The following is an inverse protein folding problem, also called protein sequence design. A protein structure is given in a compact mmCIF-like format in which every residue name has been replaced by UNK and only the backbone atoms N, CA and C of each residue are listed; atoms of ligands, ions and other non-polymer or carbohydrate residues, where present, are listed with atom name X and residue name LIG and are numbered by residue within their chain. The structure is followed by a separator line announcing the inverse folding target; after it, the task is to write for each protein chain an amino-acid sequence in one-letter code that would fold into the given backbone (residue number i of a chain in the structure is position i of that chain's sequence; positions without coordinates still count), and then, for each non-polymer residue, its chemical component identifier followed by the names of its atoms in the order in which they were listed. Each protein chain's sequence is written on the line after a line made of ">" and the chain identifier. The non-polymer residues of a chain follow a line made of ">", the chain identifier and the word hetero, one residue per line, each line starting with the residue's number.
data_IF_272718506019
#
_entry.id   IF_272718506019
#
_cell.length_a   1.000
_cell.length_b   1.000
_cell.length_c   1.000
_cell.angle_alpha   90.00
_cell.angle_beta   90.00
_cell.angle_gamma   90.00
#
_symmetry.space_group_name_H-M   'P 1'
#
loop_
_entity.id
_entity.type
_entity.pdbx_description
1 polymer ?
#
# COMPACT_ATOMS: atom_id res chain seq x y z
N UNK A 1 -14.00 -29.30 4.45
CA UNK A 1 -14.35 -29.32 2.85
C UNK A 1 -14.00 -27.85 2.60
N UNK A 2 -13.43 -27.07 2.16
CA UNK A 2 -13.56 -25.66 1.85
C UNK A 2 -13.81 -25.77 0.11
N UNK A 3 -15.04 -25.61 0.16
CA UNK A 3 -15.82 -25.71 -1.37
C UNK A 3 -14.60 -24.60 -2.02
N UNK A 4 -14.01 -24.84 -3.38
CA UNK A 4 -13.72 -24.08 -3.92
C UNK A 4 -14.13 -22.57 -4.41
N UNK A 5 -13.77 -21.29 -3.97
CA UNK A 5 -14.32 -20.40 -4.64
C UNK A 5 -14.79 -20.11 -5.84
N UNK A 6 -15.81 -20.04 -6.54
CA UNK A 6 -16.41 -19.97 -7.80
C UNK A 6 -14.80 -18.91 -8.68
N UNK A 7 -14.45 -19.03 -9.35
CA UNK A 7 -13.34 -18.64 -10.27
C UNK A 7 -14.03 -16.77 -10.16
N UNK A 8 -13.69 -15.83 -9.32
CA UNK A 8 -13.92 -14.67 -9.75
C UNK A 8 -13.07 -13.65 -10.82
N UNK A 9 -13.45 -13.97 -11.74
CA UNK A 9 -13.43 -13.02 -13.03
C UNK A 9 -13.36 -11.55 -12.77
N UNK A 10 -11.89 -11.31 -12.53
CA UNK A 10 -11.83 -9.34 -12.54
C UNK A 10 -12.23 -8.73 -13.85
N UNK A 11 -13.05 -8.24 -14.04
CA UNK A 11 -13.64 -7.33 -15.31
C UNK A 11 -11.98 -6.88 -16.20
N UNK A 12 -12.46 -7.60 -17.01
CA UNK A 12 -10.78 -7.61 -17.81
C UNK A 12 -10.30 -5.64 -18.16
N UNK A 13 -11.02 -5.08 -18.26
CA UNK A 13 -10.73 -3.28 -18.00
C UNK A 13 -11.80 -2.53 -17.14
N UNK A 14 -11.56 -2.39 -15.99
CA UNK A 14 -12.11 -0.77 -15.18
C UNK A 14 -11.48 -0.19 -15.71
N UNK A 15 -12.17 0.70 -16.52
CA UNK A 15 -12.02 1.93 -17.38
C UNK A 15 -12.80 3.03 -15.84
N UNK A 16 -11.79 3.29 -15.26
CA UNK A 16 -12.39 4.58 -14.24
C UNK A 16 -12.10 5.51 -14.83
N UNK A 17 -13.64 6.95 -14.87
CA UNK A 17 -13.15 7.60 -15.21
C UNK A 17 -11.92 8.91 -14.86
N UNK A 18 -11.71 9.38 -15.25
CA UNK A 18 -10.90 10.00 -15.32
C UNK A 18 -10.49 11.69 -14.61
N UNK A 19 -11.56 11.79 -13.51
CA UNK A 19 -11.36 12.61 -12.48
C UNK A 19 -10.55 12.49 -11.35
N UNK A 20 -9.08 12.29 -11.51
CA UNK A 20 -8.14 12.75 -10.35
C UNK A 20 -8.69 13.44 -9.18
N UNK A 21 -9.08 13.28 -8.22
CA UNK A 21 -8.77 14.30 -7.27
C UNK A 21 -7.45 14.53 -6.83
N UNK A 22 -7.51 15.33 -6.72
CA UNK A 22 -5.70 16.29 -6.38
C UNK A 22 -5.70 15.99 -5.64
N UNK A 23 -4.16 14.50 -5.29
CA UNK A 23 -4.02 14.43 -3.94
C UNK A 23 -3.00 14.91 -3.76
N UNK A 24 -2.29 15.21 -2.37
CA UNK A 24 -1.64 16.77 -2.01
C UNK A 24 0.03 16.44 -3.45
N UNK A 25 0.45 17.04 -3.68
CA UNK A 25 1.10 16.91 -4.50
C UNK A 25 2.75 16.52 -4.35
N UNK A 26 2.86 14.94 -5.07
CA UNK A 26 3.86 13.75 -4.79
C UNK A 26 4.95 15.25 -5.49
N UNK A 27 6.19 15.19 -4.47
CA UNK A 27 7.57 16.16 -4.83
C UNK A 27 8.23 15.21 -5.92
N UNK A 28 7.70 13.86 -6.80
CA UNK A 28 7.80 12.77 -7.74
C UNK A 28 6.74 12.77 -8.65
N UNK A 29 6.13 13.68 -8.66
CA UNK A 29 5.18 14.19 -10.09
C UNK A 29 6.05 14.52 -10.77
N UNK A 30 6.48 13.77 -11.99
CA UNK A 30 7.08 13.44 -13.31
C UNK A 30 6.25 14.10 -14.41
N UNK A 31 6.12 15.50 -14.19
CA UNK A 31 5.44 16.28 -15.02
C UNK A 31 5.38 15.91 -16.77
N UNK A 32 4.61 14.44 -17.36
CA UNK A 32 5.09 14.44 -18.71
C UNK A 32 4.08 15.94 -19.54
N UNK A 33 4.79 15.85 -20.68
CA UNK A 33 4.57 17.05 -22.06
C UNK A 33 2.57 17.31 -21.91
N UNK A 34 2.24 17.85 -22.17
CA UNK A 34 0.95 18.77 -21.52
C UNK A 34 0.10 17.87 -22.49
N UNK A 35 -0.87 17.35 -21.80
CA UNK A 35 -2.21 16.12 -22.12
C UNK A 35 -1.65 14.49 -22.05
N UNK A 36 -0.35 14.32 -21.53
CA UNK A 36 -0.23 12.63 -20.82
C UNK A 36 -0.27 12.57 -19.42
N UNK A 37 -1.39 11.67 -18.90
CA UNK A 37 -1.37 12.08 -17.29
C UNK A 37 0.33 11.32 -16.96
N UNK A 38 0.97 11.95 -16.36
CA UNK A 38 2.34 11.51 -15.67
C UNK A 38 2.26 10.83 -14.81
N UNK A 39 3.24 9.81 -14.92
CA UNK A 39 3.44 8.78 -13.80
C UNK A 39 2.91 8.98 -12.43
N UNK A 40 2.15 8.43 -11.97
CA UNK A 40 2.27 8.77 -10.02
C UNK A 40 2.69 7.96 -9.40
N UNK A 41 3.22 7.98 -8.17
CA UNK A 41 3.53 6.62 -7.42
C UNK A 41 2.27 6.27 -6.75
N UNK A 42 1.56 7.77 -6.39
CA UNK A 42 0.20 6.60 -5.30
C UNK A 42 -1.01 7.54 -6.19
N UNK A 43 -1.98 6.95 -6.56
CA UNK A 43 -3.34 7.54 -6.96
C UNK A 43 -4.18 6.93 -6.47
N UNK A 44 -5.22 7.79 -6.42
CA UNK A 44 -6.79 7.24 -5.67
C UNK A 44 -7.46 7.42 -6.89
N UNK A 45 -8.63 6.53 -7.35
CA UNK A 45 -9.79 6.50 -8.33
C UNK A 45 -10.65 6.19 -7.50
N UNK A 46 -12.24 6.62 -7.94
CA UNK A 46 -13.32 5.94 -7.28
C UNK A 46 -14.40 5.85 -8.16
N UNK A 47 -15.08 4.94 -8.15
CA UNK A 47 -16.12 4.03 -9.39
C UNK A 47 -17.16 3.77 -7.91
N UNK A 48 -19.07 4.58 -7.66
CA UNK A 48 -19.72 4.08 -7.29
C UNK A 48 -19.28 4.05 -5.91
N UNK A 49 -19.96 2.85 -5.17
CA UNK A 49 -19.20 2.73 -3.80
C UNK A 49 -17.97 2.33 -3.32
N UNK A 50 -17.12 2.23 -4.76
CA UNK A 50 -15.64 1.45 -4.20
C UNK A 50 -14.55 2.44 -4.78
N UNK A 51 -13.86 3.14 -3.86
CA UNK A 51 -12.42 3.70 -3.89
C UNK A 51 -11.26 2.44 -4.38
N UNK A 52 -10.43 3.18 -4.93
CA UNK A 52 -9.38 2.09 -5.35
C UNK A 52 -7.49 3.20 -4.98
N UNK A 53 -6.93 3.35 -3.92
CA UNK A 53 -5.64 3.47 -3.56
C UNK A 53 -4.57 2.41 -4.48
N UNK A 54 -3.69 3.25 -5.30
CA UNK A 54 -2.29 2.58 -5.49
C UNK A 54 -1.30 3.00 -4.73
N UNK A 55 -0.86 1.99 -4.80
CA UNK A 55 0.60 2.15 -4.46
C UNK A 55 2.07 1.54 -4.72
N UNK A 56 2.47 0.95 -5.93
CA UNK A 56 2.69 0.27 -7.16
C UNK A 56 4.63 0.60 -6.54
N UNK A 57 4.64 0.88 -5.33
CA UNK A 57 6.01 0.99 -5.07
C UNK A 57 7.00 -0.19 -5.46
N UNK A 58 8.31 0.02 -6.17
CA UNK A 58 9.18 -0.18 -7.02
C UNK A 58 9.87 -1.39 -5.94
N UNK A 59 9.66 -2.55 -5.95
CA UNK A 59 9.70 -3.63 -5.44
C UNK A 59 9.12 -3.93 -3.98
N UNK A 60 8.67 -3.14 -3.84
CA UNK A 60 7.46 -2.93 -2.86
C UNK A 60 7.91 -2.62 -1.85
N UNK A 61 9.39 -2.07 -1.86
CA UNK A 61 9.79 -1.33 -0.54
C UNK A 61 9.17 0.10 0.18
N UNK A 62 9.22 0.71 0.86
CA UNK A 62 8.26 1.39 1.41
C UNK A 62 9.65 2.52 2.50
N UNK A 63 10.07 3.55 2.19
CA UNK A 63 10.70 4.14 2.90
C UNK A 63 10.07 5.30 3.77
N UNK A 64 10.60 5.57 4.72
CA UNK A 64 9.55 6.98 5.71
C UNK A 64 8.60 7.60 4.65
N UNK A 65 9.48 8.48 3.37
CA UNK A 65 8.74 9.21 2.63
C UNK A 65 7.56 8.89 1.93
N UNK A 66 7.95 7.73 1.39
CA UNK A 66 6.84 6.87 0.93
C UNK A 66 5.66 6.34 1.87
N UNK A 67 5.92 5.74 2.98
CA UNK A 67 5.11 5.61 4.33
C UNK A 67 3.88 6.55 4.33
N UNK A 68 4.68 8.13 4.96
CA UNK A 68 3.90 8.92 4.97
C UNK A 68 3.66 9.75 3.84
N UNK A 69 3.57 9.50 2.82
CA UNK A 69 2.66 10.03 1.72
C UNK A 69 1.86 8.79 1.27
N UNK A 70 1.70 7.93 1.32
CA UNK A 70 0.87 6.80 1.74
C UNK A 70 -0.10 6.79 2.65
N UNK A 71 0.15 7.16 4.25
CA UNK A 71 -0.58 7.43 4.99
C UNK A 71 -1.51 8.79 4.88
N UNK A 72 -1.07 9.77 4.23
CA UNK A 72 -1.69 10.87 3.87
C UNK A 72 -2.90 10.36 2.43
N UNK A 73 -2.29 9.65 2.04
CA UNK A 73 -3.14 9.51 0.70
C UNK A 73 -4.75 8.66 1.03
N UNK A 74 -3.81 7.78 2.02
CA UNK A 74 -5.00 6.70 2.97
C UNK A 74 -5.87 7.34 3.25
N UNK A 75 -5.49 8.84 4.36
CA UNK A 75 -6.52 9.43 5.24
C UNK A 75 -7.62 10.16 3.84
N UNK A 76 -6.72 10.47 2.97
CA UNK A 76 -7.97 11.65 2.08
C UNK A 76 -8.46 10.29 1.11
N UNK A 77 -8.16 8.80 0.90
CA UNK A 77 -9.32 8.08 0.47
C UNK A 77 -10.29 7.99 1.60
N UNK A 78 -10.37 7.80 2.71
CA UNK A 78 -10.75 7.58 3.97
C UNK A 78 -12.05 8.74 4.19
N UNK A 79 -11.61 9.48 3.73
CA UNK A 79 -12.46 10.81 3.55
C UNK A 79 -13.46 10.93 2.50
N UNK A 80 -12.90 10.39 1.38
CA UNK A 80 -13.92 10.32 0.13
C UNK A 80 -15.35 9.48 0.18
N UNK A 81 -16.34 9.88 -0.12
CA UNK A 81 -17.84 9.25 -0.45
C UNK A 81 -17.55 7.20 -0.15
N UNK A 82 -17.22 7.15 -1.00
CA UNK A 82 -17.10 5.23 -1.45
C UNK A 82 -17.07 4.72 0.33
N UNK A 83 -17.85 3.66 0.39
CA UNK A 83 -17.52 3.00 1.33
C UNK A 83 -16.96 1.85 1.39
N UNK A 84 -16.34 1.16 0.62
CA UNK A 84 -15.38 -0.45 0.22
C UNK A 84 -14.16 0.68 -0.81
N UNK A 85 -12.66 0.55 0.38
CA UNK A 85 -11.31 1.10 0.10
C UNK A 85 -11.11 -0.54 -0.11
N UNK A 86 -10.03 -0.26 -1.74
CA UNK A 86 -9.04 -1.21 -2.14
C UNK A 86 -8.11 -0.67 -1.91
N UNK A 87 -7.28 -1.26 -1.18
CA UNK A 87 -5.27 -1.50 -1.40
C UNK A 87 -4.29 -2.38 -2.50
N UNK A 88 -4.05 -1.29 -3.48
CA UNK A 88 -3.38 -2.17 -4.43
C UNK A 88 -2.32 -1.97 -4.63
N UNK A 89 -1.04 -2.71 -4.69
CA UNK A 89 -0.14 -2.59 -4.67
C UNK A 89 0.58 -2.94 -6.02
N UNK A 90 1.62 -2.93 -6.36
CA UNK A 90 2.55 -3.22 -7.52
C UNK A 90 2.21 -5.19 -8.10
N UNK A 91 1.99 -5.59 -9.26
CA UNK A 91 1.80 -6.89 -9.71
C UNK A 91 2.67 -7.26 -8.87
N UNK A 92 3.91 -7.61 -9.37
CA UNK A 92 4.72 -8.32 -8.61
C UNK A 92 5.47 -8.51 -7.21
N UNK A 93 5.18 -6.87 -6.61
CA UNK A 93 5.06 -7.11 -4.95
C UNK A 93 4.33 -6.16 -4.50
N UNK A 94 3.57 -6.65 -4.18
CA UNK A 94 2.26 -5.85 -3.25
C UNK A 94 3.07 -4.81 -2.05
N UNK A 95 3.57 -5.34 -0.88
CA UNK A 95 4.31 -4.38 -0.07
C UNK A 95 5.61 -5.70 0.22
N UNK A 96 6.92 -5.03 0.64
CA UNK A 96 7.56 -5.69 1.14
C UNK A 96 8.39 -5.09 2.87
N UNK A 97 7.41 -4.15 3.32
CA UNK A 97 8.01 -3.27 4.54
C UNK A 97 9.25 -2.44 4.50
N UNK A 98 9.64 -1.98 5.53
CA UNK A 98 10.70 -0.88 5.27
C UNK A 98 12.29 -0.95 3.95
N UNK A 99 12.30 0.27 3.82
CA UNK A 99 12.96 0.29 2.58
C UNK A 99 14.59 -0.16 2.96
N UNK A 100 15.14 -0.90 2.86
CA UNK A 100 16.52 -1.41 3.48
C UNK A 100 17.63 -0.50 2.89
N UNK A 101 17.89 -0.55 1.10
CA UNK A 101 18.53 0.42 0.39
C UNK A 101 18.61 2.24 1.02
N UNK A 102 17.69 2.19 1.43
CA UNK A 102 17.31 3.86 1.66
C UNK A 102 18.22 3.95 3.31
N UNK A 103 17.63 3.00 4.32
CA UNK A 103 18.20 2.79 5.47
C UNK A 103 20.11 2.91 5.37
N UNK A 104 20.25 1.71 4.53
CA UNK A 104 22.13 1.71 4.25
C UNK A 104 22.48 2.95 3.78
N UNK A 105 21.96 4.16 3.26
CA UNK A 105 22.39 4.87 2.08
C UNK A 105 22.05 5.93 3.23
N UNK A 106 21.71 6.21 4.46
CA UNK A 106 21.22 7.17 5.36
C UNK A 106 22.41 7.80 6.05
N UNK A 107 23.18 8.96 6.49
CA UNK A 107 24.01 9.50 7.28
C UNK A 107 23.97 8.42 8.56
N UNK A 108 22.82 8.36 9.12
CA UNK A 108 22.69 7.69 10.35
C UNK A 108 21.48 6.27 10.02
N UNK A 109 22.14 5.29 9.85
CA UNK A 109 21.30 3.91 9.77
C UNK A 109 20.71 3.95 10.69
N UNK A 110 20.25 3.52 12.06
CA UNK A 110 19.89 3.49 13.02
C UNK A 110 18.15 4.38 13.33
N UNK A 111 18.96 5.94 12.60
CA UNK A 111 17.56 6.78 12.96
C UNK A 111 16.78 6.80 12.02
N UNK A 112 17.30 6.71 10.88
CA UNK A 112 16.25 6.13 9.51
C UNK A 112 15.36 5.15 9.59
N UNK A 113 16.23 3.75 10.27
CA UNK A 113 15.69 2.58 10.39
C UNK A 113 14.15 3.03 11.52
N UNK A 114 14.38 3.77 12.97
CA UNK A 114 13.64 4.22 13.48
C UNK A 114 12.69 4.68 12.97
N UNK A 115 12.74 6.06 12.19
CA UNK A 115 12.13 6.56 11.51
C UNK A 115 10.95 5.88 10.34
N UNK A 116 11.73 5.10 9.61
CA UNK A 116 10.76 4.45 8.64
C UNK A 116 10.10 3.25 9.66
N UNK A 117 10.20 2.45 10.40
CA UNK A 117 9.46 1.74 11.38
C UNK A 117 8.79 2.43 12.11
N UNK A 118 8.92 3.83 12.46
CA UNK A 118 7.45 4.26 13.21
C UNK A 118 6.44 4.99 12.01
N UNK A 119 7.14 5.44 10.46
CA UNK A 119 6.21 5.50 9.49
C UNK A 119 5.24 4.23 9.05
N UNK A 120 5.78 3.54 9.09
CA UNK A 120 4.75 2.01 8.53
C UNK A 120 3.99 2.03 9.50
N UNK A 121 4.40 1.99 11.23
CA UNK A 121 2.88 2.04 12.04
C UNK A 121 2.19 2.88 12.17
N UNK A 122 2.53 4.19 11.96
CA UNK A 122 1.64 5.28 11.76
C UNK A 122 0.56 4.65 10.70
N UNK A 123 0.87 4.29 9.76
CA UNK A 123 -0.01 3.85 8.06
C UNK A 123 -0.89 2.57 8.74
N UNK A 124 0.03 1.30 9.41
CA UNK A 124 -0.77 0.53 9.93
C UNK A 124 -1.67 0.67 10.82
N UNK A 125 -1.17 1.52 12.10
CA UNK A 125 -2.41 2.08 12.96
C UNK A 125 -3.43 2.55 12.22
N UNK A 126 -3.52 3.49 10.70
CA UNK A 126 -4.72 4.18 10.43
C UNK A 126 -5.66 3.46 9.63
N UNK A 127 -4.85 2.29 9.11
CA UNK A 127 -5.68 0.87 8.75
C UNK A 127 -6.47 0.44 9.80
N UNK A 128 -5.99 0.26 10.60
CA UNK A 128 -7.14 -0.24 12.02
C UNK A 128 -8.07 0.55 12.31
N UNK A 129 -7.90 1.88 12.18
CA UNK A 129 -8.41 3.08 13.00
C UNK A 129 -9.59 3.14 11.90
N UNK A 130 -9.68 3.02 10.87
CA UNK A 130 -10.56 3.12 9.59
C UNK A 130 -12.21 2.26 9.82
N UNK A 131 -12.72 2.53 10.86
CA UNK A 131 -13.60 1.76 11.06
C UNK A 131 -14.57 1.90 10.13
N UNK A 132 -14.77 2.95 10.00
CA UNK A 132 -16.55 3.56 9.13
C UNK A 132 -16.37 3.03 8.06
N UNK A 133 -15.54 2.37 6.90
CA UNK A 133 -15.56 1.91 5.75
C UNK A 133 -14.50 0.44 5.54
N UNK A 134 -14.81 -0.33 4.91
CA UNK A 134 -14.58 -1.88 4.45
C UNK A 134 -13.11 -1.93 3.65
N UNK A 135 -12.22 -2.10 4.14
CA UNK A 135 -10.89 -1.51 4.10
C UNK A 135 -10.08 -3.15 3.20
N UNK A 136 -10.04 -3.41 2.32
CA UNK A 136 -9.67 -4.92 1.44
C UNK A 136 -8.46 -4.46 1.12
N UNK A 137 -7.21 -5.31 1.07
CA UNK A 137 -6.24 -5.33 0.72
C UNK A 137 -5.63 -6.39 -0.52
N UNK A 138 -6.08 -5.97 -1.56
CA UNK A 138 -5.99 -6.84 -2.55
C UNK A 138 -4.82 -7.02 -3.48
N UNK A 139 -4.40 -8.71 -2.82
CA UNK A 139 -3.18 -8.45 -3.98
C UNK A 139 -2.97 -9.14 -5.01
N UNK A 140 -2.36 -8.60 -6.14
CA UNK A 140 -1.81 -9.01 -6.81
C UNK A 140 -0.28 -9.47 -6.92
N UNK A 141 0.49 -8.96 -5.98
CA UNK A 141 2.13 -9.35 -5.94
C UNK A 141 2.23 -9.58 -4.50
N UNK A 142 3.57 -10.30 -4.39
CA UNK A 142 4.13 -10.86 -3.13
C UNK A 142 4.21 -9.79 -2.22
N UNK A 143 4.30 -10.32 -0.78
CA UNK A 143 4.39 -9.21 0.47
C UNK A 143 5.32 -10.09 1.07
N UNK A 144 6.06 -9.27 1.69
CA UNK A 144 7.33 -10.04 2.70
C UNK A 144 6.93 -8.55 3.90
N UNK A 145 7.86 -9.05 5.05
CA UNK A 145 8.00 -8.52 6.49
C UNK A 145 6.64 -7.42 6.90
N UNK A 146 6.79 -6.19 6.77
CA UNK A 146 6.14 -5.70 7.13
C UNK A 146 4.90 -5.32 6.12
N UNK A 147 4.87 -5.73 4.69
CA UNK A 147 3.89 -5.69 4.17
C UNK A 147 2.42 -6.90 4.18
N UNK A 148 3.18 -8.04 4.79
CA UNK A 148 2.52 -8.76 5.03
C UNK A 148 1.29 -8.30 6.22
N UNK A 149 2.01 -7.51 7.11
CA UNK A 149 1.29 -7.49 8.58
C UNK A 149 0.56 -6.12 8.32
N UNK A 150 0.95 -5.01 7.22
CA UNK A 150 -0.15 -3.77 6.95
C UNK A 150 -1.25 -4.80 6.05
N UNK A 151 -1.11 -6.29 5.52
CA UNK A 151 -2.17 -6.23 4.34
C UNK A 151 -3.03 -6.80 5.45
N UNK A 152 -2.57 -7.59 6.47
CA UNK A 152 -3.57 -8.26 7.52
C UNK A 152 -4.19 -7.06 8.31
N UNK A 153 -3.65 -5.52 8.56
CA UNK A 153 -4.54 -4.47 9.66
C UNK A 153 -5.97 -4.15 8.43
N UNK A 154 -6.23 -4.93 7.07
CA UNK A 154 -7.17 -4.29 6.27
C UNK A 154 -8.29 -5.28 7.16
N UNK A 155 -9.70 -5.03 6.71
CA UNK A 155 -10.95 -5.56 7.34
C UNK A 155 -10.47 -7.09 6.66
N UNK A 156 -10.23 -7.24 5.15
CA UNK A 156 -10.54 -8.27 4.79
C UNK A 156 -8.84 -8.40 3.40
N UNK A 157 -8.34 -9.52 3.56
CA UNK A 157 -7.30 -9.98 2.55
C UNK A 157 -7.53 -10.84 0.89
N UNK A 158 -7.69 -10.35 0.28
CA UNK A 158 -7.56 -11.13 -1.15
C UNK A 158 -6.69 -11.01 -2.16
N UNK A 159 -5.79 -12.17 -1.99
CA UNK A 159 -4.91 -12.53 -2.51
C UNK A 159 -4.95 -13.43 -3.82
N UNK A 160 -4.18 -13.03 -4.79
CA UNK A 160 -4.31 -14.04 -5.76
C UNK A 160 -3.44 -15.18 -5.78
N UNK A 161 -4.31 -16.41 -6.28
CA UNK A 161 -3.70 -17.86 -6.01
C UNK A 161 -1.79 -17.62 -5.47
N UNK A 162 -1.35 -17.56 -6.51
CA UNK A 162 0.31 -17.56 -7.14
C UNK A 162 0.71 -16.63 -5.37
N UNK A 163 0.26 -15.80 -5.14
CA UNK A 163 0.72 -14.88 -4.03
C UNK A 163 1.52 -15.28 -2.86
N UNK A 164 2.41 -15.39 -3.11
CA UNK A 164 3.83 -15.61 -1.59
C UNK A 164 3.94 -14.29 -0.49
N UNK A 165 3.38 -14.85 0.80
CA UNK A 165 3.16 -14.21 1.65
C UNK A 165 4.43 -14.38 2.63
N UNK A 166 5.44 -13.77 3.07
CA UNK A 166 6.77 -14.11 4.17
C UNK A 166 6.48 -13.30 5.23
N UNK A 167 5.78 -13.16 6.35
CA UNK A 167 6.14 -12.56 7.33
C UNK A 167 7.75 -12.04 8.17
N UNK A 168 8.61 -12.89 7.68
CA UNK A 168 9.46 -13.53 8.59
C UNK A 168 11.41 -11.78 9.14
N UNK A 169 11.09 -11.74 9.83
CA UNK A 169 11.81 -10.70 10.51
C UNK A 169 13.61 -11.26 11.01
N UNK A 170 13.24 -12.68 11.41
CA UNK A 170 14.32 -13.24 12.35
C UNK A 170 15.60 -13.15 11.77
N UNK A 171 16.71 -12.62 10.27
CA UNK A 171 17.71 -13.11 9.64
C UNK A 171 17.94 -11.42 9.50
N UNK A 172 16.77 -10.17 9.98
CA UNK A 172 17.09 -9.07 9.27
C UNK A 172 17.48 -7.84 10.57
N UNK A 173 19.08 -8.73 11.26
CA UNK A 173 19.43 -7.81 12.07
C UNK A 173 19.08 -6.94 12.97
N UNK A 174 18.34 -7.77 14.16
CA UNK A 174 17.30 -7.91 15.36
C UNK A 174 16.17 -6.00 14.90
N UNK A 175 16.20 -6.17 13.95
CA UNK A 175 14.81 -5.77 13.39
C UNK A 175 13.45 -6.11 13.95
N UNK A 176 13.34 -5.95 14.86
CA UNK A 176 11.58 -6.59 15.51
C UNK A 176 10.58 -5.83 14.96
N UNK A 177 9.39 -6.37 14.99
CA UNK A 177 8.25 -5.83 14.85
C UNK A 177 8.05 -4.88 15.41
N UNK A 178 6.78 -4.24 14.67
CA UNK A 178 6.23 -2.84 15.74
C UNK A 178 5.11 -3.17 16.77
N UNK A 179 4.70 -2.12 17.54
CA UNK A 179 3.60 -2.32 18.78
C UNK A 179 2.78 -2.70 18.28
N UNK A 180 2.24 -2.71 16.52
CA UNK A 180 1.00 -2.98 15.96
C UNK A 180 1.25 -4.30 15.15
N UNK A 181 2.34 -4.96 15.22
CA UNK A 181 2.22 -6.51 14.51
C UNK A 181 2.85 -7.66 15.34
#
# INVERSE_FOLDING_TARGET
>A
RVEPAGSFKLPTALAFPTETAALPESPLAIDGPAGRSGWREIRYEAEGDVGALHFPFYNGAMSTAQCERLTAALRFALAQPPRVLLLLGGPDFWANGIHLNVIEAADSQADESWRNINAIDDLTQTLIEATERIVIAAMQGNAGAGGVFMALAADQVWARRSVVLNPHYKNMGNLFGSEYW
#
